data_IF_713834442732
#
_entry.id   IF_713834442732
#
_cell.length_a   1.000
_cell.length_b   1.000
_cell.length_c   1.000
_cell.angle_alpha   90.00
_cell.angle_beta   90.00
_cell.angle_gamma   90.00
#
_symmetry.space_group_name_H-M   'P 1'
#
loop_
_entity.id
_entity.type
_entity.pdbx_description
1 polymer ?
#
# COMPACT_ATOMS: atom_id res chain seq x y z
N UNK A 1 -0.26 -9.99 43.27
CA UNK A 1 -1.35 -9.51 42.02
C UNK A 1 -1.02 -7.98 41.14
N UNK A 2 -0.59 -8.49 39.97
CA UNK A 2 -0.22 -6.78 39.47
C UNK A 2 -1.34 -7.04 38.46
N UNK A 3 -2.33 -5.91 38.48
CA UNK A 3 -3.44 -5.83 37.52
C UNK A 3 -2.29 -5.39 35.94
N UNK A 4 -2.60 -5.95 35.18
CA UNK A 4 -1.85 -5.76 34.11
C UNK A 4 -3.19 -5.21 33.43
N UNK A 5 -3.15 -3.50 33.60
CA UNK A 5 -4.36 -2.81 32.87
C UNK A 5 -4.13 -3.15 31.07
N UNK A 6 -4.61 -4.09 30.09
CA UNK A 6 -4.93 -4.49 28.98
C UNK A 6 -5.73 -2.94 28.27
N UNK A 7 -4.59 -1.76 27.94
CA UNK A 7 -4.84 -0.82 26.89
C UNK A 7 -4.89 -1.84 25.85
N UNK A 8 -5.62 -2.04 25.22
CA UNK A 8 -5.98 -3.01 23.78
C UNK A 8 -6.92 -1.74 22.98
N UNK A 9 -5.61 -1.01 22.73
CA UNK A 9 -6.42 0.24 21.94
C UNK A 9 -6.76 -0.65 20.10
N UNK A 10 -8.02 -0.81 19.67
CA UNK A 10 -8.75 -0.71 18.88
C UNK A 10 -8.19 0.01 17.44
N UNK A 11 -7.28 -0.99 16.58
CA UNK A 11 -6.96 -0.25 15.48
C UNK A 11 -7.85 0.58 14.47
N UNK A 12 -9.60 -0.04 14.61
CA UNK A 12 -10.00 -0.12 13.82
C UNK A 12 -10.65 1.97 14.32
N UNK A 13 -10.19 2.28 15.55
CA UNK A 13 -10.87 3.14 16.28
C UNK A 13 -9.69 4.57 16.08
N UNK A 14 -8.71 4.80 15.19
CA UNK A 14 -7.97 5.99 14.85
C UNK A 14 -8.52 6.79 13.98
N UNK A 15 -9.14 8.14 15.09
CA UNK A 15 -10.08 9.18 13.97
C UNK A 15 -9.22 9.25 12.60
N UNK A 16 -9.64 9.33 11.65
CA UNK A 16 -9.19 9.81 10.43
C UNK A 16 -8.35 10.99 10.44
N UNK A 17 -7.17 11.18 10.26
CA UNK A 17 -6.23 12.45 9.59
C UNK A 17 -7.13 13.38 8.72
N UNK A 18 -7.26 14.30 9.47
CA UNK A 18 -7.64 15.53 8.81
C UNK A 18 -6.61 16.01 8.06
N UNK A 19 -7.51 16.35 6.43
CA UNK A 19 -7.06 16.51 5.18
C UNK A 19 -6.25 18.11 5.82
N UNK A 20 -5.05 18.70 5.38
CA UNK A 20 -4.57 19.82 5.19
C UNK A 20 -5.88 20.52 4.64
N UNK A 21 -5.81 21.94 5.13
CA UNK A 21 -7.09 23.09 4.38
C UNK A 21 -6.63 23.53 2.59
N UNK A 22 -8.11 23.69 2.17
CA UNK A 22 -7.43 24.19 0.70
C UNK A 22 -7.41 25.14 0.57
N UNK A 23 -6.20 25.56 0.09
CA UNK A 23 -5.69 27.21 -0.19
C UNK A 23 -6.67 28.05 -0.58
N UNK A 24 -6.71 29.17 -0.36
CA UNK A 24 -7.06 30.16 -1.06
C UNK A 24 -7.24 30.70 -2.76
N UNK A 25 -6.29 29.99 -3.20
CA UNK A 25 -5.95 29.94 -4.73
C UNK A 25 -6.36 28.85 -5.53
N UNK A 26 -7.25 27.85 -4.44
CA UNK A 26 -7.15 26.55 -5.43
C UNK A 26 -9.14 26.68 -5.61
N UNK A 27 -8.99 26.02 -6.94
CA UNK A 27 -10.62 26.15 -7.20
C UNK A 27 -10.83 24.44 -7.24
N UNK A 28 -11.92 24.94 -6.70
CA UNK A 28 -12.40 23.35 -6.66
C UNK A 28 -13.17 23.09 -8.27
N UNK A 29 -12.95 21.60 -8.95
CA UNK A 29 -13.72 21.39 -10.07
C UNK A 29 -14.44 20.38 -10.23
N UNK A 30 -14.54 19.39 -9.48
CA UNK A 30 -15.46 18.70 -9.36
C UNK A 30 -15.20 17.84 -8.30
N UNK A 31 -16.74 16.81 -7.73
CA UNK A 31 -16.79 15.90 -6.68
C UNK A 31 -17.58 15.08 -7.10
N UNK A 32 -16.72 13.95 -7.36
CA UNK A 32 -17.29 12.75 -7.84
C UNK A 32 -17.68 11.60 -6.47
N UNK A 33 -19.17 11.50 -6.50
CA UNK A 33 -19.75 10.47 -5.76
C UNK A 33 -19.27 9.10 -5.81
N UNK A 34 -18.82 8.13 -5.02
CA UNK A 34 -18.42 6.68 -5.30
C UNK A 34 -20.22 5.96 -5.93
N UNK A 35 -20.81 6.51 -5.68
CA UNK A 35 -22.27 5.77 -6.46
C UNK A 35 -22.29 6.19 -7.77
N UNK A 36 -21.20 7.47 -8.28
CA UNK A 36 -21.30 7.32 -9.75
C UNK A 36 -20.38 6.65 -10.57
N UNK A 37 -19.70 6.17 -9.63
CA UNK A 37 -19.09 4.75 -10.25
C UNK A 37 -19.86 3.71 -10.57
N UNK A 38 -20.29 2.89 -11.35
CA UNK A 38 -21.17 2.20 -11.75
C UNK A 38 -20.49 0.52 -11.73
N UNK A 39 -20.64 0.35 -10.29
CA UNK A 39 -20.28 -0.86 -9.75
C UNK A 39 -21.37 -2.06 -10.38
N UNK A 40 -21.10 -3.31 -11.14
CA UNK A 40 -21.89 -4.15 -11.63
C UNK A 40 -22.67 -4.44 -10.25
N UNK A 41 -23.95 -5.00 -10.40
CA UNK A 41 -25.02 -5.10 -9.23
C UNK A 41 -24.30 -5.98 -8.14
N UNK A 42 -24.13 -5.30 -6.99
CA UNK A 42 -23.69 -5.63 -5.56
C UNK A 42 -24.76 -6.40 -4.78
N UNK A 43 -24.51 -7.59 -4.93
CA UNK A 43 -25.37 -8.77 -4.36
C UNK A 43 -24.70 -8.78 -2.72
N UNK A 44 -24.98 -8.50 -1.37
CA UNK A 44 -24.13 -8.87 -0.72
C UNK A 44 -22.80 -8.36 -0.01
N UNK A 45 -22.48 -7.45 -0.05
CA UNK A 45 -21.07 -6.58 0.60
C UNK A 45 -20.71 -7.06 1.74
N UNK A 46 -20.20 -8.13 2.61
CA UNK A 46 -19.61 -8.66 3.52
C UNK A 46 -18.85 -7.17 3.91
N UNK A 47 -18.57 -6.69 5.44
CA UNK A 47 -17.27 -6.06 5.88
C UNK A 47 -16.77 -6.88 6.64
N UNK A 48 -15.44 -6.75 6.43
CA UNK A 48 -14.24 -6.96 7.41
C UNK A 48 -14.03 -6.12 8.92
N UNK A 49 -14.31 -6.61 9.87
CA UNK A 49 -14.69 -5.70 11.14
C UNK A 49 -13.59 -6.67 12.39
N UNK A 50 -13.48 -6.01 13.25
CA UNK A 50 -12.38 -6.15 14.39
C UNK A 50 -11.45 -7.03 14.39
N UNK A 51 -10.66 -6.42 13.56
CA UNK A 51 -9.40 -6.93 12.81
C UNK A 51 -7.97 -6.53 13.83
N UNK A 52 -7.61 -7.10 14.79
CA UNK A 52 -6.97 -6.96 15.50
C UNK A 52 -5.26 -8.61 15.47
N UNK A 53 -4.42 -7.94 15.72
CA UNK A 53 -2.92 -9.00 15.37
C UNK A 53 -3.44 -9.70 16.64
N UNK A 54 -3.67 -11.21 16.33
CA UNK A 54 -3.69 -12.48 17.30
C UNK A 54 -2.45 -12.91 17.64
N UNK A 55 -1.51 -13.47 16.61
CA UNK A 55 0.10 -13.93 16.95
C UNK A 55 0.35 -14.17 15.67
N UNK A 56 1.75 -15.06 15.72
CA UNK A 56 2.35 -14.83 14.03
C UNK A 56 3.64 -16.12 14.62
N UNK A 57 3.93 -17.32 13.90
CA UNK A 57 4.81 -18.25 14.42
C UNK A 57 5.62 -17.93 13.11
N UNK A 58 6.79 -18.85 12.46
CA UNK A 58 7.90 -19.11 11.76
C UNK A 58 8.20 -21.10 12.00
N UNK A 59 8.15 -21.66 10.76
CA UNK A 59 8.35 -22.90 10.77
C UNK A 59 10.01 -22.80 10.85
N UNK A 60 10.29 -24.15 11.44
CA UNK A 60 12.03 -23.89 11.96
C UNK A 60 11.86 -25.37 10.31
N UNK A 61 12.92 -25.63 10.03
CA UNK A 61 13.49 -27.06 8.90
C UNK A 61 14.39 -27.45 9.81
N UNK A 62 13.98 -28.93 9.93
CA UNK A 62 14.25 -29.53 10.73
C UNK A 62 13.42 -31.28 10.32
N UNK A 63 13.51 -32.45 10.78
CA UNK A 63 12.99 -33.43 10.75
C UNK A 63 11.91 -33.44 12.05
N UNK A 64 11.70 -32.62 12.76
CA UNK A 64 10.55 -32.45 13.60
C UNK A 64 9.46 -31.04 13.53
N UNK A 65 8.45 -31.40 13.42
CA UNK A 65 7.53 -29.79 12.98
C UNK A 65 7.35 -28.83 14.55
N UNK A 66 8.58 -27.72 14.39
CA UNK A 66 8.67 -26.77 15.14
C UNK A 66 8.21 -25.71 14.71
N UNK A 67 7.49 -24.68 15.19
CA UNK A 67 7.57 -23.39 15.12
C UNK A 67 7.80 -23.02 16.01
N UNK A 68 8.41 -21.80 15.46
CA UNK A 68 9.17 -20.27 16.61
C UNK A 68 8.12 -19.46 16.36
N UNK A 69 8.05 -19.18 17.76
CA UNK A 69 7.16 -17.72 17.74
C UNK A 69 8.21 -16.74 17.90
N UNK A 70 7.72 -15.53 17.07
CA UNK A 70 8.88 -14.29 17.45
C UNK A 70 8.71 -13.52 18.91
N UNK A 71 9.67 -13.21 19.93
CA UNK A 71 9.41 -12.48 20.57
C UNK A 71 10.25 -11.39 20.18
N UNK A 72 9.83 -10.61 19.21
CA UNK A 72 10.33 -9.05 18.81
C UNK A 72 9.78 -8.38 19.19
N UNK A 73 10.50 -6.82 19.60
CA UNK A 73 10.04 -5.58 19.89
C UNK A 73 9.08 -4.95 19.26
N UNK A 74 8.18 -3.85 19.35
CA UNK A 74 7.64 -3.23 18.88
C UNK A 74 7.79 -2.35 17.95
N UNK A 75 8.24 -2.09 16.93
CA UNK A 75 8.65 -0.89 16.37
C UNK A 75 8.82 0.22 17.23
N UNK A 76 10.13 0.77 17.51
CA UNK A 76 10.43 1.62 18.13
C UNK A 76 10.99 2.82 17.78
N UNK A 77 10.90 3.70 16.64
CA UNK A 77 11.47 4.63 15.55
C UNK A 77 10.19 5.63 15.13
N UNK A 78 10.94 6.98 14.86
CA UNK A 78 10.39 7.75 13.90
C UNK A 78 10.48 7.47 12.30
N UNK A 79 9.29 6.71 12.03
CA UNK A 79 8.87 6.41 10.27
C UNK A 79 8.02 7.60 9.52
N UNK A 80 8.81 7.76 8.67
CA UNK A 80 8.04 8.75 7.70
C UNK A 80 7.18 8.19 6.65
N UNK A 81 5.85 8.59 6.73
CA UNK A 81 4.73 8.13 5.36
C UNK A 81 5.17 7.88 4.41
N UNK A 82 6.17 9.23 3.66
CA UNK A 82 6.73 9.31 2.38
C UNK A 82 8.02 9.32 2.74
N UNK A 83 8.82 8.46 2.50
CA UNK A 83 10.51 8.17 2.54
C UNK A 83 10.94 9.33 1.66
N UNK A 84 10.48 9.34 0.30
CA UNK A 84 10.98 9.84 -0.78
C UNK A 84 10.52 11.64 -0.69
N UNK A 85 9.41 11.67 -0.57
CA UNK A 85 9.76 13.24 -0.06
C UNK A 85 10.37 13.67 1.45
N UNK A 86 10.27 12.82 2.78
CA UNK A 86 11.66 13.35 3.23
C UNK A 86 12.63 13.56 2.82
N UNK A 87 13.41 13.15 1.84
CA UNK A 87 14.62 12.79 0.98
C UNK A 87 14.57 13.72 0.57
N UNK A 88 13.82 14.01 -0.58
CA UNK A 88 14.07 14.97 -1.72
C UNK A 88 12.32 15.42 -1.78
N UNK A 89 12.13 16.48 -0.84
CA UNK A 89 10.65 17.32 -0.94
C UNK A 89 10.35 17.98 -1.92
N UNK A 90 11.39 18.52 -2.40
CA UNK A 90 10.79 18.87 -4.16
C UNK A 90 10.37 18.49 -5.11
N UNK A 91 11.54 17.42 -5.33
CA UNK A 91 10.91 16.10 -6.80
C UNK A 91 10.72 14.73 -5.95
N UNK A 92 10.02 14.62 -5.13
CA UNK A 92 9.63 12.57 -4.61
C UNK A 92 9.95 12.37 -5.68
N UNK A 93 9.64 12.36 -6.97
CA UNK A 93 9.26 11.16 -8.22
C UNK A 93 10.44 11.44 -8.86
N UNK A 94 11.64 12.13 -8.81
CA UNK A 94 12.25 12.49 -9.77
C UNK A 94 13.31 11.08 -9.65
N UNK A 95 13.95 10.74 -8.24
CA UNK A 95 14.65 8.97 -8.18
C UNK A 95 14.33 8.31 -9.02
N UNK A 96 12.64 8.03 -8.80
CA UNK A 96 11.89 6.70 -9.90
C UNK A 96 12.64 7.23 -11.00
N UNK A 97 12.21 8.23 -11.19
CA UNK A 97 12.37 8.33 -13.55
C UNK A 97 13.70 8.09 -13.39
N UNK A 98 14.50 8.86 -12.74
CA UNK A 98 16.17 8.63 -12.81
C UNK A 98 16.43 7.08 -12.59
N UNK A 99 16.09 5.86 -12.21
CA UNK A 99 16.45 5.04 -11.81
C UNK A 99 15.55 4.26 -13.11
N UNK A 100 14.50 4.43 -13.82
CA UNK A 100 14.19 3.89 -14.56
C UNK A 100 15.01 4.12 -16.22
N UNK A 101 15.31 5.03 -16.47
CA UNK A 101 16.10 5.35 -17.35
C UNK A 101 17.56 5.31 -17.36
N UNK A 102 17.87 5.23 -16.39
CA UNK A 102 19.47 4.59 -15.75
C UNK A 102 19.84 3.14 -16.34
N UNK A 103 18.56 2.26 -15.53
CA UNK A 103 18.12 0.71 -16.10
C UNK A 103 17.70 0.17 -17.17
N UNK A 104 17.11 1.27 -17.99
CA UNK A 104 16.30 0.99 -19.20
C UNK A 104 16.94 2.15 -20.09
N UNK A 105 17.69 2.54 -20.74
CA UNK A 105 17.91 3.66 -21.13
C UNK A 105 16.84 3.89 -22.44
N UNK A 106 16.39 2.83 -22.79
CA UNK A 106 15.56 2.70 -23.85
C UNK A 106 14.18 2.52 -23.40
N UNK A 107 13.76 2.70 -22.48
CA UNK A 107 12.56 2.27 -21.91
C UNK A 107 11.78 3.80 -22.44
N UNK A 108 10.56 3.48 -23.15
CA UNK A 108 9.34 4.37 -23.77
C UNK A 108 8.52 4.67 -22.63
N UNK A 109 9.34 5.98 -22.01
CA UNK A 109 8.23 6.64 -21.10
C UNK A 109 6.87 7.64 -21.51
N UNK A 110 6.60 7.55 -22.74
CA UNK A 110 6.03 8.12 -23.77
C UNK A 110 4.54 7.25 -23.12
N UNK A 111 4.72 6.15 -23.23
CA UNK A 111 3.61 5.16 -23.25
C UNK A 111 3.00 4.79 -21.97
N UNK A 112 3.66 5.56 -20.93
CA UNK A 112 3.39 5.36 -19.09
C UNK A 112 1.90 6.47 -19.81
N UNK A 113 0.35 5.77 -19.04
CA UNK A 113 -0.68 6.69 -18.94
C UNK A 113 -0.70 7.08 -17.16
N UNK A 114 -0.32 6.70 -15.92
CA UNK A 114 -0.30 6.56 -15.13
C UNK A 114 0.83 6.42 -14.26
N UNK A 115 1.46 7.41 -14.08
CA UNK A 115 2.54 7.46 -12.70
C UNK A 115 1.96 7.49 -11.33
N UNK A 116 2.30 6.05 -10.20
CA UNK A 116 1.90 6.47 -8.97
C UNK A 116 2.74 5.86 -8.10
N UNK A 117 2.90 6.17 -6.61
CA UNK A 117 2.93 5.26 -5.74
C UNK A 117 2.25 4.27 -5.17
N UNK A 118 2.56 3.13 -4.49
CA UNK A 118 1.16 1.92 -4.43
C UNK A 118 0.60 2.95 -3.01
N UNK A 119 1.13 3.64 -2.52
CA UNK A 119 0.27 4.00 -1.06
C UNK A 119 -0.45 5.15 -1.68
N UNK A 120 -0.25 5.57 -2.94
CA UNK A 120 -1.81 6.22 -3.33
C UNK A 120 -2.53 5.43 -4.60
N UNK A 121 -2.78 4.46 -5.07
CA UNK A 121 -3.45 3.49 -5.33
C UNK A 121 -4.14 2.84 -4.71
N UNK A 122 -3.91 2.50 -3.32
CA UNK A 122 -4.93 1.56 -2.19
C UNK A 122 -5.69 2.43 -1.82
N UNK A 123 -5.49 3.57 -1.59
CA UNK A 123 -6.90 4.65 -1.04
C UNK A 123 -8.18 5.10 -2.41
N UNK A 124 -7.28 5.07 -3.81
CA UNK A 124 -8.23 5.19 -4.71
C UNK A 124 -8.73 4.09 -4.85
N UNK A 125 -8.32 2.77 -5.05
CA UNK A 125 -9.05 1.60 -4.67
C UNK A 125 -10.09 1.79 -3.63
N UNK A 126 -9.85 2.11 -2.52
CA UNK A 126 -10.39 1.80 -1.16
C UNK A 126 -11.52 3.04 -1.55
N UNK A 127 -11.71 4.23 -2.21
CA UNK A 127 -12.61 5.06 -2.85
C UNK A 127 -13.63 4.45 -3.52
N UNK A 128 -13.05 3.56 -4.65
CA UNK A 128 -13.72 2.65 -5.55
C UNK A 128 -15.16 1.49 -4.66
N UNK A 129 -14.47 1.27 -3.89
CA UNK A 129 -15.12 -0.06 -2.59
C UNK A 129 -15.50 1.02 -1.70
N UNK A 130 -15.90 1.99 -1.95
CA UNK A 130 -16.76 3.14 -0.60
C UNK A 130 -15.82 3.05 0.62
N UNK A 131 -14.69 2.13 0.75
CA UNK A 131 -14.42 2.24 2.41
C UNK A 131 -13.85 3.62 2.64
N UNK A 132 -14.03 3.64 3.96
CA UNK A 132 -13.68 5.20 4.49
C UNK A 132 -12.39 5.47 4.81
N UNK A 133 -12.10 6.01 3.93
CA UNK A 133 -10.27 5.65 4.18
C UNK A 133 -9.96 7.50 3.30
N UNK A 134 -9.39 8.12 4.23
CA UNK A 134 -9.31 9.72 3.49
C UNK A 134 -7.58 9.89 3.17
N UNK A 135 -7.77 10.40 2.07
CA UNK A 135 -6.10 10.94 1.60
C UNK A 135 -6.21 11.95 0.54
N UNK A 136 -5.04 12.21 0.16
CA UNK A 136 -4.75 13.96 -0.40
C UNK A 136 -3.59 12.85 -1.27
N UNK A 137 -3.47 13.19 -2.64
CA UNK A 137 -2.31 13.35 -3.84
C UNK A 137 -2.59 14.75 -4.84
N UNK A 138 -1.51 14.89 -5.34
CA UNK A 138 -1.15 15.54 -6.11
C UNK A 138 -1.44 14.98 -7.33
N UNK A 139 -2.02 15.53 -8.70
CA UNK A 139 -2.07 14.81 -9.96
C UNK A 139 -1.52 16.22 -10.38
N UNK A 140 -0.19 15.75 -11.31
CA UNK A 140 0.51 16.48 -12.53
C UNK A 140 0.48 15.88 -14.14
N UNK A 141 0.07 16.61 -14.75
CA UNK A 141 0.24 15.69 -16.02
C UNK A 141 1.55 16.47 -16.66
N UNK A 142 2.27 15.50 -17.40
CA UNK A 142 3.40 15.43 -18.29
C UNK A 142 3.31 15.10 -19.32
N UNK A 143 3.14 15.82 -20.21
CA UNK A 143 2.99 14.51 -21.94
C UNK A 143 1.96 14.25 -21.52
N UNK A 144 1.67 12.79 -21.95
CA UNK A 144 0.72 11.77 -21.90
C UNK A 144 0.32 11.28 -20.45
N UNK A 145 0.97 11.65 -19.74
CA UNK A 145 1.73 10.91 -18.52
C UNK A 145 0.71 11.82 -17.50
N UNK A 146 -0.11 10.74 -16.07
CA UNK A 146 -0.51 11.49 -15.01
C UNK A 146 0.11 10.82 -13.86
N UNK A 147 0.78 11.89 -13.39
CA UNK A 147 1.66 11.70 -12.32
C UNK A 147 0.78 11.81 -10.74
N UNK A 148 0.32 10.70 -10.26
CA UNK A 148 -0.24 11.21 -8.81
C UNK A 148 0.59 10.73 -7.41
N UNK A 149 0.94 11.50 -6.90
CA UNK A 149 1.99 12.17 -6.14
C UNK A 149 1.21 12.48 -4.80
N UNK A 150 1.76 11.58 -4.32
CA UNK A 150 1.23 11.56 -2.55
C UNK A 150 1.69 12.64 -1.88
N UNK A 151 0.26 13.10 -1.27
CA UNK A 151 0.77 14.34 -0.39
C UNK A 151 0.15 14.38 0.95
N UNK A 152 1.10 14.19 1.51
CA UNK A 152 0.98 14.39 3.50
C UNK A 152 1.14 16.19 3.68
N UNK A 153 0.99 16.07 4.94
CA UNK A 153 0.49 17.43 5.45
C UNK A 153 1.93 18.24 5.38
N UNK A 154 3.29 17.37 5.47
CA UNK A 154 4.36 17.59 5.89
C UNK A 154 5.30 16.49 4.67
N UNK A 155 6.56 16.96 4.08
CA UNK A 155 7.25 15.84 3.52
C UNK A 155 8.20 15.41 4.94
N UNK A 156 8.51 15.78 5.67
CA UNK A 156 8.50 14.81 7.08
C UNK A 156 7.44 14.46 8.10
N UNK A 157 6.11 14.49 7.48
CA UNK A 157 5.42 13.54 8.16
C UNK A 157 5.35 12.12 8.61
N UNK A 158 5.54 12.22 9.72
CA UNK A 158 5.45 10.79 10.66
C UNK A 158 4.35 9.72 11.09
N UNK A 159 4.46 8.47 11.34
CA UNK A 159 3.20 7.56 11.69
C UNK A 159 3.51 8.02 12.89
N UNK A 160 2.59 8.13 13.63
CA UNK A 160 2.34 8.62 15.00
C UNK A 160 1.71 7.01 15.79
N UNK A 161 2.89 6.91 17.19
CA UNK A 161 2.19 5.37 17.99
C UNK A 161 2.65 4.46 16.95
N UNK A 162 3.61 4.24 16.37
CA UNK A 162 3.76 2.75 15.83
C UNK A 162 3.56 1.62 16.97
N UNK A 163 2.95 0.52 16.56
CA UNK A 163 3.32 -0.57 17.53
C UNK A 163 2.60 -1.59 16.63
N UNK A 164 3.06 -1.51 15.74
CA UNK A 164 3.19 -2.62 14.31
C UNK A 164 4.85 -3.41 14.75
N UNK A 165 5.07 -4.54 13.88
CA UNK A 165 6.48 -5.15 13.66
C UNK A 165 6.98 -5.12 12.45
N UNK A 166 6.15 -3.88 11.44
CA UNK A 166 6.28 -3.58 9.88
C UNK A 166 7.84 -3.52 10.14
N UNK A 167 8.97 -3.01 10.75
CA UNK A 167 9.99 -2.58 10.46
C UNK A 167 11.17 -3.39 11.49
N UNK A 168 10.69 -3.63 12.48
CA UNK A 168 11.59 -4.50 13.19
C UNK A 168 11.67 -6.63 12.68
N UNK A 169 10.44 -7.15 11.90
CA UNK A 169 10.41 -7.64 11.37
C UNK A 169 11.32 -7.68 10.02
N UNK A 170 11.56 -7.21 8.94
CA UNK A 170 12.18 -7.23 8.64
C UNK A 170 14.00 -6.61 8.34
N UNK A 171 14.30 -6.22 9.71
CA UNK A 171 15.18 -5.60 10.24
C UNK A 171 15.96 -6.99 10.97
N UNK A 172 15.00 -7.47 11.64
CA UNK A 172 15.63 -8.82 12.40
C UNK A 172 15.86 -9.87 11.22
N UNK A 173 15.39 -10.12 10.40
CA UNK A 173 14.96 -11.38 9.32
C UNK A 173 16.07 -11.84 8.19
N UNK A 174 15.80 -10.24 7.70
CA UNK A 174 16.42 -9.87 6.41
C UNK A 174 18.08 -9.28 6.47
N UNK A 175 18.72 -9.25 5.53
CA UNK A 175 20.05 -8.75 5.57
C UNK A 175 20.10 -7.82 4.16
N UNK A 176 21.25 -6.84 4.34
CA UNK A 176 21.81 -6.16 3.20
C UNK A 176 22.46 -7.23 2.55
N UNK A 177 22.48 -6.68 0.90
CA UNK A 177 23.53 -7.59 -0.04
C UNK A 177 24.62 -6.47 0.45
N UNK A 178 26.49 -7.23 0.69
CA UNK A 178 27.17 -5.95 0.75
C UNK A 178 27.10 -4.48 -0.55
N UNK A 179 26.70 -4.77 -1.45
CA UNK A 179 26.78 -3.63 -1.80
C UNK A 179 25.81 -2.40 -1.91
N UNK A 180 24.43 -2.61 -1.12
CA UNK A 180 23.53 -2.11 -0.65
C UNK A 180 23.32 -2.03 0.88
N UNK A 181 24.79 -2.16 1.73
CA UNK A 181 24.62 -1.66 3.17
C UNK A 181 24.89 0.02 3.00
N UNK A 182 24.26 0.22 4.30
CA UNK A 182 23.53 1.72 4.71
C UNK A 182 22.21 1.97 3.74
N UNK A 183 21.99 1.19 2.90
CA UNK A 183 20.20 1.74 2.08
C UNK A 183 19.33 1.90 3.12
N UNK A 184 17.91 2.40 3.10
CA UNK A 184 16.95 2.83 4.05
C UNK A 184 15.86 2.07 3.64
N UNK A 185 15.77 1.97 2.14
CA UNK A 185 14.37 1.22 1.32
C UNK A 185 14.93 1.11 0.36
N UNK A 186 14.20 -0.03 0.12
CA UNK A 186 14.36 -0.59 -1.37
C UNK A 186 13.02 -0.16 -2.48
N UNK A 187 12.91 0.98 -3.50
CA UNK A 187 11.65 0.98 -3.88
C UNK A 187 12.20 0.14 -5.53
N UNK A 188 10.78 -0.30 -5.67
CA UNK A 188 10.70 -0.77 -6.77
C UNK A 188 9.51 -0.21 -7.90
N UNK A 189 10.19 -0.25 -9.02
CA UNK A 189 8.85 0.48 -10.43
C UNK A 189 8.53 -0.50 -11.03
N UNK A 190 7.41 -0.75 -10.76
CA UNK A 190 6.36 -2.28 -11.84
C UNK A 190 5.45 -1.77 -12.49
N UNK A 191 5.71 -1.93 -13.97
CA UNK A 191 4.99 -1.56 -14.79
C UNK A 191 3.80 -2.22 -15.21
N UNK A 192 2.45 -2.36 -15.62
CA UNK A 192 1.41 -3.21 -15.48
C UNK A 192 0.47 -2.60 -16.49
N UNK A 193 -0.95 -3.12 -16.89
CA UNK A 193 -1.77 -2.59 -17.55
C UNK A 193 -2.83 -2.96 -17.12
N UNK A 194 -3.81 -2.00 -16.94
CA UNK A 194 -5.04 -1.85 -16.06
C UNK A 194 -6.27 -1.32 -16.81
N UNK A 195 -6.74 -2.53 -17.44
CA UNK A 195 -7.87 -2.15 -18.72
C UNK A 195 -6.94 -2.00 -19.78
N UNK A 196 -7.45 -0.60 -20.47
CA UNK A 196 -6.75 -0.10 -21.92
C UNK A 196 -5.47 1.06 -21.16
N UNK A 197 -5.35 1.08 -19.95
CA UNK A 197 -4.25 2.13 -19.21
C UNK A 197 -2.82 1.47 -19.09
N UNK A 198 -1.99 1.90 -18.90
CA UNK A 198 -0.59 1.51 -19.00
C UNK A 198 -0.14 2.33 -17.98
N UNK A 199 0.57 1.51 -16.96
CA UNK A 199 0.49 2.19 -15.35
C UNK A 199 2.14 1.98 -14.68
N UNK A 200 2.44 2.90 -14.16
CA UNK A 200 4.18 2.32 -13.41
C UNK A 200 3.51 2.52 -12.35
N UNK A 201 3.41 1.45 -11.48
CA UNK A 201 3.47 1.74 -9.79
C UNK A 201 5.22 1.50 -9.17
N UNK A 202 4.84 2.43 -8.52
CA UNK A 202 5.99 2.26 -7.22
C UNK A 202 5.90 2.14 -5.46
N UNK A 203 5.89 0.73 -5.40
CA UNK A 203 6.28 -0.25 -4.45
C UNK A 203 7.41 0.27 -3.60
N UNK A 204 7.44 0.30 -2.07
CA UNK A 204 8.70 -0.04 -1.42
C UNK A 204 8.37 -1.79 -1.16
N UNK A 205 9.76 -2.27 -0.92
CA UNK A 205 9.78 -3.92 -0.85
C UNK A 205 11.08 -4.18 -0.17
N UNK A 206 10.27 -5.18 1.21
CA UNK A 206 10.97 -5.19 2.32
C UNK A 206 12.06 -6.15 1.98
N UNK A 207 12.29 -7.20 1.15
CA UNK A 207 13.23 -8.46 0.74
C UNK A 207 12.97 -8.40 -0.78
N UNK A 208 13.72 -9.54 -0.98
CA UNK A 208 14.24 -10.14 -2.59
C UNK A 208 14.80 -11.51 -1.94
N UNK A 209 14.51 -12.66 -2.70
CA UNK A 209 15.46 -13.88 -2.96
C UNK A 209 16.27 -14.27 -3.75
N UNK A 210 17.29 -14.16 -3.72
CA UNK A 210 18.24 -14.48 -4.81
C UNK A 210 18.06 -15.74 -5.66
N UNK A 211 17.29 -16.81 -5.17
CA UNK A 211 17.29 -17.89 -5.80
C UNK A 211 16.00 -18.30 -6.44
N UNK A 212 14.81 -17.47 -6.06
CA UNK A 212 13.54 -17.36 -6.87
C UNK A 212 13.76 -16.90 -8.23
N UNK A 213 14.47 -16.23 -8.64
CA UNK A 213 14.89 -15.40 -10.03
C UNK A 213 14.62 -16.42 -11.20
N UNK A 214 14.86 -17.38 -11.18
CA UNK A 214 15.37 -18.70 -12.27
C UNK A 214 13.45 -19.40 -12.52
N UNK A 215 12.40 -18.96 -11.83
CA UNK A 215 11.40 -19.43 -12.05
C UNK A 215 10.38 -18.46 -12.27
N UNK A 216 10.48 -17.60 -12.31
CA UNK A 216 9.72 -16.15 -12.94
C UNK A 216 9.67 -15.98 -14.23
N UNK A 217 10.88 -15.87 -14.87
CA UNK A 217 11.18 -15.90 -16.45
C UNK A 217 10.91 -16.88 -17.85
N UNK A 218 9.86 -17.37 -17.91
CA UNK A 218 9.82 -17.80 -19.47
C UNK A 218 9.06 -16.96 -20.32
N UNK A 219 10.05 -16.48 -21.31
CA UNK A 219 9.13 -15.87 -22.70
C UNK A 219 8.55 -17.09 -23.86
N UNK A 220 7.34 -17.14 -23.54
CA UNK A 220 6.57 -17.54 -25.15
C UNK A 220 6.42 -18.78 -25.21
N UNK A 221 5.26 -19.75 -25.25
CA UNK A 221 4.90 -20.63 -25.92
C UNK A 221 4.57 -21.57 -25.42
N UNK A 222 3.00 -22.24 -25.26
CA UNK A 222 2.08 -23.19 -25.27
C UNK A 222 1.55 -24.25 -23.96
N UNK A 223 0.54 -24.48 -23.86
CA UNK A 223 0.25 -24.91 -22.70
C UNK A 223 0.05 -26.44 -22.50
N UNK A 224 -0.17 -27.13 -21.35
CA UNK A 224 -1.27 -27.56 -20.67
C UNK A 224 -1.49 -27.58 -19.72
N UNK A 225 -2.86 -27.36 -19.27
CA UNK A 225 -3.54 -27.24 -17.86
C UNK A 225 -3.43 -28.44 -17.16
N UNK A 226 -3.58 -28.32 -16.18
CA UNK A 226 -4.66 -28.96 -14.79
C UNK A 226 -4.56 -28.03 -13.50
N UNK A 227 -6.40 -27.59 -13.84
CA UNK A 227 -6.67 -26.60 -12.87
C UNK A 227 -7.20 -27.38 -11.61
N UNK A 228 -7.81 -26.66 -10.71
CA UNK A 228 -8.87 -26.75 -9.73
C UNK A 228 -7.93 -28.11 -8.58
N UNK A 229 -8.57 -27.87 -7.05
CA UNK A 229 -9.57 -26.36 -6.17
C UNK A 229 -8.60 -26.79 -5.34
N UNK A 230 -8.70 -25.39 -4.53
CA UNK A 230 -8.70 -24.82 -3.12
C UNK A 230 -10.12 -24.47 -2.22
N UNK A 231 -10.73 -25.82 -2.19
CA UNK A 231 -12.07 -26.01 -1.27
C UNK A 231 -12.48 -25.75 -0.31
N UNK A 232 -12.52 -24.37 0.45
CA UNK A 232 -12.83 -23.62 1.64
C UNK A 232 -14.21 -23.93 1.78
N UNK A 233 -14.10 -25.04 2.72
CA UNK A 233 -15.32 -25.18 3.70
C UNK A 233 -15.63 -23.95 4.59
N UNK A 234 -16.59 -22.78 4.62
CA UNK A 234 -17.05 -21.89 5.59
C UNK A 234 -18.18 -22.59 6.47
N UNK A 235 -17.64 -22.00 7.88
CA UNK A 235 -18.48 -22.27 9.06
C UNK A 235 -19.22 -20.67 9.28
N UNK A 236 -20.69 -21.09 9.37
CA UNK A 236 -21.51 -19.95 9.82
C UNK A 236 -21.83 -19.39 11.05
N UNK A 237 -21.65 -18.24 11.65
CA UNK A 237 -22.85 -17.72 12.76
C UNK A 237 -23.03 -16.29 12.57
N UNK A 238 -23.98 -16.08 13.55
CA UNK A 238 -24.83 -15.34 12.96
C UNK A 238 -25.04 -13.81 12.95
N UNK A 239 -25.51 -13.14 12.13
CA UNK A 239 -26.19 -11.65 12.20
C UNK A 239 -26.14 -10.86 14.05
N UNK A 240 -25.11 -10.01 14.23
CA UNK A 240 -25.84 -8.68 15.03
C UNK A 240 -25.91 -7.24 14.19
N UNK A 241 -26.95 -6.57 14.42
CA UNK A 241 -26.83 -5.00 14.33
C UNK A 241 -26.35 -4.02 14.83
N UNK A 242 -25.19 -3.22 14.72
CA UNK A 242 -24.72 -2.03 14.69
C UNK A 242 -24.65 -0.74 13.54
N UNK A 243 -24.83 0.62 14.29
CA UNK A 243 -25.26 1.45 13.19
C UNK A 243 -24.43 2.21 12.35
N UNK A 244 -24.94 2.87 11.53
CA UNK A 244 -24.07 3.84 10.22
C UNK A 244 -23.66 4.51 10.68
N UNK A 245 -22.21 4.68 10.55
CA UNK A 245 -21.67 5.79 10.42
C UNK A 245 -21.10 6.63 9.09
N UNK A 246 -21.43 7.59 8.82
CA UNK A 246 -21.30 8.16 7.36
C UNK A 246 -20.37 8.27 6.94
N UNK A 247 -19.98 7.16 5.73
CA UNK A 247 -18.50 7.89 5.07
C UNK A 247 -18.43 8.73 4.23
N UNK A 248 -17.08 9.16 4.11
CA UNK A 248 -17.49 10.56 3.39
C UNK A 248 -17.07 9.44 1.80
N UNK A 249 -17.96 9.34 0.84
CA UNK A 249 -17.98 9.26 -0.27
C UNK A 249 -18.06 9.66 -1.34
N UNK A 250 -16.76 10.89 -1.22
CA UNK A 250 -16.60 11.71 -2.47
C UNK A 250 -14.92 11.85 -2.77
N UNK A 251 -14.73 11.93 -3.56
CA UNK A 251 -13.67 12.21 -4.30
C UNK A 251 -13.52 13.83 -4.79
N UNK A 252 -12.52 14.41 -4.09
CA UNK A 252 -12.71 16.21 -5.04
C UNK A 252 -11.37 16.15 -5.49
N UNK A 253 -11.71 16.98 -6.75
CA UNK A 253 -10.47 17.43 -7.48
C UNK A 253 -10.42 18.72 -7.43
N UNK A 254 -9.34 19.30 -7.71
CA UNK A 254 -9.05 20.53 -7.17
C UNK A 254 -7.83 21.51 -8.02
N UNK A 255 -7.89 22.61 -8.60
CA UNK A 255 -6.65 22.85 -9.30
C UNK A 255 -6.55 23.59 -8.31
N UNK A 256 -4.74 23.40 -8.27
CA UNK A 256 -3.83 24.53 -7.70
C UNK A 256 -3.28 26.10 -8.65
#
# INVERSE_FOLDING_TARGET
MAETSSSSRLWSSRPLPALPPVLPLQQHLLTISASAIKVGDESDVRKITDVFYTASYNWLAGDKPTVLVPALNQDKGTYFRDKNASKHAAYPTEPAVRAIYTMKPEYNGQQVDIFACSNTMGPLLAFALEQNKTYRSVAEKVGNTLFLIRKEKSSCETIPNVCCYGHTVPEAYTNWDPACVGSQSHQRLVSNTFGDLSLVVKPETDEYLPHCWKMIIRPNGLETTTSLEMTWKLLPFPNDNASSTTNPTTLRVIRA
#
